data_IF_918838631213
#
_entry.id   IF_918838631213
#
_cell.length_a   1.000
_cell.length_b   1.000
_cell.length_c   1.000
_cell.angle_alpha   90.00
_cell.angle_beta   90.00
_cell.angle_gamma   90.00
#
_symmetry.space_group_name_H-M   'P 1'
#
loop_
_entity.id
_entity.type
_entity.pdbx_description
1 polymer ?
#
# COMPACT_ATOMS: atom_id res chain seq x y z
N UNK A 1 82.46 73.82 -2.80
CA UNK A 1 81.54 74.39 -2.33
C UNK A 1 79.96 73.94 -2.20
N UNK A 2 79.63 72.97 -1.62
CA UNK A 2 78.29 72.77 -1.79
C UNK A 2 76.87 73.78 -1.46
N UNK A 3 76.04 73.95 -2.32
CA UNK A 3 74.51 74.42 -1.93
C UNK A 3 73.68 73.33 -1.06
N UNK A 4 73.31 73.83 0.14
CA UNK A 4 72.58 72.97 0.64
C UNK A 4 70.89 73.39 0.15
N UNK A 5 70.24 72.18 -0.02
CA UNK A 5 68.72 72.84 -0.05
C UNK A 5 67.85 71.81 0.60
N UNK A 6 66.97 72.91 1.67
CA UNK A 6 66.31 72.18 2.53
C UNK A 6 64.75 72.08 2.25
N UNK A 7 64.72 70.51 2.12
CA UNK A 7 63.09 69.85 1.95
C UNK A 7 62.19 70.03 3.63
N UNK A 8 60.80 71.27 3.58
CA UNK A 8 60.08 70.94 4.50
C UNK A 8 59.48 69.56 4.46
N UNK A 9 59.06 68.81 5.27
CA UNK A 9 57.96 67.86 5.37
C UNK A 9 56.91 68.51 5.80
N UNK A 10 55.76 68.15 5.05
CA UNK A 10 54.12 68.35 5.60
C UNK A 10 54.19 67.66 5.88
N UNK A 11 53.38 67.56 6.99
CA UNK A 11 52.99 66.91 8.06
C UNK A 11 51.48 66.02 7.26
N UNK A 12 51.43 64.49 7.71
CA UNK A 12 49.80 64.27 7.50
C UNK A 12 49.35 64.33 8.58
N UNK A 13 48.03 64.70 8.42
CA UNK A 13 46.84 64.56 9.76
C UNK A 13 46.10 62.83 9.16
N UNK A 14 46.52 62.23 10.16
CA UNK A 14 45.74 61.03 10.18
C UNK A 14 44.53 61.67 11.48
N UNK A 15 43.20 61.52 10.38
CA UNK A 15 41.97 61.49 11.09
C UNK A 15 41.45 60.27 11.67
N UNK A 16 41.07 60.36 12.66
CA UNK A 16 40.74 59.16 13.63
C UNK A 16 39.47 59.07 13.07
N UNK A 17 38.71 57.82 12.78
CA UNK A 17 37.38 57.71 12.85
C UNK A 17 36.98 57.45 13.91
N UNK A 18 35.58 58.05 13.93
CA UNK A 18 34.73 58.22 14.90
C UNK A 18 34.60 56.99 16.03
N UNK A 19 35.09 56.30 17.66
CA UNK A 19 34.75 54.68 17.64
C UNK A 19 33.31 54.53 17.94
N UNK A 20 32.33 55.27 17.76
CA UNK A 20 30.83 54.60 17.26
C UNK A 20 30.30 54.10 16.15
N UNK A 21 31.57 54.21 14.50
CA UNK A 21 31.41 53.37 13.56
C UNK A 21 31.91 52.43 13.41
N UNK A 22 33.00 51.86 14.44
CA UNK A 22 33.75 50.67 14.49
C UNK A 22 33.05 49.47 15.44
N UNK A 23 31.84 50.09 16.28
CA UNK A 23 30.94 49.62 17.43
C UNK A 23 30.06 48.98 16.49
N UNK A 24 29.03 50.35 15.25
CA UNK A 24 28.68 49.80 14.56
C UNK A 24 28.48 48.82 13.78
N UNK A 25 29.64 48.42 13.16
CA UNK A 25 30.13 47.45 12.01
C UNK A 25 30.57 46.11 12.76
N UNK A 26 30.80 46.13 14.48
CA UNK A 26 30.96 44.85 14.78
C UNK A 26 29.72 44.56 15.12
N UNK A 27 28.85 44.99 15.53
CA UNK A 27 27.06 44.44 15.89
C UNK A 27 26.27 43.90 14.59
N UNK A 28 26.64 45.15 13.54
CA UNK A 28 26.07 43.98 12.04
C UNK A 28 26.86 42.56 11.86
N UNK A 29 28.06 42.66 11.51
CA UNK A 29 28.58 41.35 11.62
C UNK A 29 28.38 40.38 12.59
N UNK A 30 27.74 40.51 13.72
CA UNK A 30 27.43 39.93 14.47
C UNK A 30 26.21 39.68 14.36
N UNK A 31 25.24 40.48 13.68
CA UNK A 31 23.44 40.25 13.09
C UNK A 31 23.79 39.36 11.89
N UNK A 32 25.09 39.09 11.34
CA UNK A 32 25.11 38.39 9.87
C UNK A 32 25.23 37.20 10.10
N UNK A 33 26.05 36.95 11.63
CA UNK A 33 26.69 35.44 11.97
C UNK A 33 25.51 34.59 12.04
N UNK A 34 24.85 35.05 12.81
CA UNK A 34 23.42 34.16 13.74
C UNK A 34 22.33 33.93 12.35
N UNK A 35 22.37 34.25 11.10
CA UNK A 35 21.75 33.77 9.69
C UNK A 35 22.28 32.08 9.16
N UNK A 36 23.06 31.45 10.30
CA UNK A 36 23.05 30.10 9.93
C UNK A 36 21.43 29.48 9.72
N UNK A 37 21.38 29.46 8.45
CA UNK A 37 20.39 29.13 8.06
C UNK A 37 20.40 27.64 8.74
N UNK A 38 19.29 27.34 9.60
CA UNK A 38 18.99 26.19 10.09
C UNK A 38 18.57 24.97 8.89
N UNK A 39 19.37 24.60 8.73
CA UNK A 39 19.16 23.10 7.79
C UNK A 39 18.84 22.29 8.53
N UNK A 40 17.42 22.27 8.38
CA UNK A 40 16.85 21.21 9.61
C UNK A 40 17.25 20.08 9.55
N UNK A 41 18.46 19.60 10.36
CA UNK A 41 19.03 18.11 10.47
C UNK A 41 18.16 17.35 10.43
N UNK A 42 17.57 16.57 9.27
CA UNK A 42 16.93 15.37 9.05
C UNK A 42 16.96 14.67 9.78
N UNK A 43 15.75 14.51 10.72
CA UNK A 43 15.50 13.47 11.38
C UNK A 43 15.65 12.00 11.73
N UNK A 44 16.29 11.20 10.26
CA UNK A 44 16.92 10.19 10.01
C UNK A 44 16.77 9.61 8.64
N UNK A 45 17.01 8.07 8.22
CA UNK A 45 16.72 7.47 7.32
C UNK A 45 15.64 6.75 7.23
N UNK A 46 14.45 6.55 6.96
CA UNK A 46 13.41 5.74 6.87
C UNK A 46 13.80 4.54 5.47
N UNK A 47 13.65 3.41 5.57
CA UNK A 47 14.00 2.28 4.46
C UNK A 47 12.66 2.26 3.78
N UNK A 48 11.97 2.32 2.59
CA UNK A 48 10.73 1.50 2.19
C UNK A 48 10.91 0.02 1.38
N UNK A 49 10.33 -0.71 1.19
CA UNK A 49 10.54 -1.57 0.57
C UNK A 49 9.05 -2.32 0.50
N UNK A 50 8.85 -2.26 -1.31
CA UNK A 50 7.51 -2.48 -2.04
C UNK A 50 8.14 -3.48 -2.74
N UNK A 51 6.72 -4.55 -3.19
CA UNK A 51 6.85 -5.82 -3.45
C UNK A 51 7.29 -5.41 -5.31
N UNK A 52 6.85 -4.54 -6.19
CA UNK A 52 6.63 -4.18 -6.92
C UNK A 52 6.12 -3.09 -8.09
N UNK A 53 6.39 -2.78 -9.05
CA UNK A 53 5.45 -1.51 -9.59
C UNK A 53 4.56 -2.58 -10.76
N UNK A 54 4.57 -3.74 -10.75
CA UNK A 54 3.87 -4.37 -11.58
C UNK A 54 1.95 -4.12 -10.96
N UNK A 55 1.87 -3.91 -9.98
CA UNK A 55 0.59 -3.72 -9.63
C UNK A 55 0.28 -2.19 -9.11
N UNK A 56 -0.56 -1.54 -9.59
CA UNK A 56 -0.40 0.64 -9.71
C UNK A 56 -0.30 0.65 -8.24
N UNK A 57 -1.54 -0.03 -7.48
CA UNK A 57 -1.24 0.68 -5.90
C UNK A 57 0.01 0.44 -5.19
N UNK A 58 0.94 -0.33 -5.48
CA UNK A 58 2.15 -0.43 -4.54
C UNK A 58 3.33 0.76 -5.54
N UNK A 59 2.99 1.60 -6.52
CA UNK A 59 3.68 2.34 -6.59
C UNK A 59 2.82 4.01 -5.74
N UNK A 60 1.41 3.78 -5.44
CA UNK A 60 0.75 5.09 -4.96
C UNK A 60 0.99 4.76 -3.53
N UNK A 61 1.35 3.75 -2.90
CA UNK A 61 1.47 3.32 -1.74
C UNK A 61 2.70 3.66 -1.10
N UNK A 62 3.85 3.29 -1.84
CA UNK A 62 5.29 4.09 -1.55
C UNK A 62 5.62 5.28 -2.20
N UNK A 63 4.86 6.11 -3.05
CA UNK A 63 5.11 7.27 -3.30
C UNK A 63 4.41 8.38 -1.96
N UNK A 64 3.20 7.86 -1.62
CA UNK A 64 2.19 8.28 -0.47
C UNK A 64 3.46 8.58 0.66
N UNK A 65 4.06 7.17 1.30
CA UNK A 65 5.08 6.91 1.92
C UNK A 65 6.29 8.06 2.20
N UNK A 66 6.68 8.09 1.16
CA UNK A 66 7.79 9.31 0.65
C UNK A 66 7.29 10.46 0.79
N UNK A 67 6.21 10.77 0.31
CA UNK A 67 5.55 12.01 0.43
C UNK A 67 5.09 12.58 2.15
N UNK A 68 4.57 11.47 2.56
CA UNK A 68 4.33 11.53 3.90
C UNK A 68 5.67 12.08 5.17
N UNK A 69 6.58 11.19 4.64
CA UNK A 69 7.96 10.87 5.63
C UNK A 69 8.46 12.54 5.42
N UNK A 70 8.75 12.85 4.01
CA UNK A 70 9.25 13.96 3.38
C UNK A 70 9.13 15.00 4.19
N UNK A 71 7.71 15.40 4.61
CA UNK A 71 7.05 16.68 5.06
C UNK A 71 7.08 16.67 6.82
N UNK A 72 7.64 15.15 7.18
CA UNK A 72 7.90 15.38 8.49
C UNK A 72 9.34 15.28 8.45
N UNK A 73 10.36 15.97 7.46
CA UNK A 73 11.60 15.55 8.20
C UNK A 73 12.35 14.86 7.69
N UNK A 74 12.36 13.42 7.26
CA UNK A 74 12.84 12.40 7.29
C UNK A 74 13.34 12.51 5.51
N UNK A 75 14.37 11.59 5.81
CA UNK A 75 14.96 11.09 4.27
C UNK A 75 14.18 9.88 4.12
N UNK A 76 14.69 9.21 2.92
CA UNK A 76 13.81 8.02 2.73
C UNK A 76 14.50 7.21 1.82
N UNK A 77 14.72 6.45 1.50
CA UNK A 77 14.96 5.24 0.89
C UNK A 77 13.98 4.42 0.21
N UNK A 78 13.32 4.67 -0.62
CA UNK A 78 11.95 3.55 -1.84
C UNK A 78 12.82 2.72 -2.22
N UNK A 79 12.22 1.46 -2.56
CA UNK A 79 12.67 0.48 -3.34
C UNK A 79 11.98 -0.69 -3.90
N UNK A 80 11.53 -1.14 -4.79
CA UNK A 80 10.76 -2.15 -4.98
C UNK A 80 11.39 -3.08 -5.88
N UNK A 81 10.65 -4.69 -5.28
CA UNK A 81 11.42 -5.50 -5.70
C UNK A 81 11.36 -6.76 -6.63
N UNK A 82 10.49 -5.94 -7.45
CA UNK A 82 9.87 -6.94 -8.56
C UNK A 82 9.34 -8.08 -8.55
N UNK A 83 8.74 -8.34 -7.04
CA UNK A 83 8.25 -9.63 -7.06
C UNK A 83 9.34 -10.39 -6.92
N UNK A 84 10.81 -10.44 -6.87
CA UNK A 84 11.59 -11.12 -6.38
C UNK A 84 12.35 -11.28 -5.04
N UNK A 85 11.58 -12.10 -4.00
CA UNK A 85 12.62 -12.64 -3.09
C UNK A 85 14.19 -11.94 -2.69
N UNK A 86 14.70 -12.96 -3.52
CA UNK A 86 16.45 -12.21 -3.55
C UNK A 86 16.62 -10.89 -3.13
N UNK A 87 16.01 -9.83 -4.06
CA UNK A 87 16.00 -8.93 -4.23
C UNK A 87 15.94 -7.74 -3.14
N UNK A 88 14.17 -8.31 -2.58
CA UNK A 88 13.80 -7.49 -1.19
C UNK A 88 14.60 -7.70 -0.26
N UNK A 89 15.09 -8.82 -0.07
CA UNK A 89 16.39 -8.92 1.18
C UNK A 89 17.56 -8.42 0.82
N UNK A 90 18.13 -8.51 -0.64
CA UNK A 90 19.14 -7.57 -0.51
C UNK A 90 19.34 -5.89 -0.59
N UNK A 91 17.86 -5.51 -1.44
CA UNK A 91 17.42 -3.82 -0.55
C UNK A 91 17.75 -3.51 0.84
N UNK A 92 16.87 -4.53 1.41
CA UNK A 92 16.47 -4.04 3.39
C UNK A 92 17.96 -3.93 3.81
N UNK A 93 18.88 -5.32 3.44
CA UNK A 93 19.89 -5.45 3.84
C UNK A 93 21.19 -3.64 3.59
N UNK A 94 20.47 -3.30 2.07
CA UNK A 94 21.27 -1.87 1.74
C UNK A 94 20.66 -0.82 2.44
N UNK A 95 19.36 -0.97 2.73
CA UNK A 95 18.96 0.01 3.63
C UNK A 95 19.65 0.49 5.24
N UNK A 96 19.60 -1.11 5.71
CA UNK A 96 20.02 -1.37 7.16
C UNK A 96 21.72 -0.87 7.05
N UNK A 97 22.24 -0.95 6.40
CA UNK A 97 23.64 -0.51 5.67
C UNK A 97 23.86 0.97 5.47
N UNK A 98 22.97 1.39 4.78
CA UNK A 98 23.09 2.86 4.82
C UNK A 98 22.52 4.15 5.98
N UNK A 99 22.24 2.92 7.51
CA UNK A 99 22.10 3.64 8.39
C UNK A 99 20.05 3.77 8.85
N UNK A 100 19.18 3.22 8.34
CA UNK A 100 17.78 3.28 8.30
C UNK A 100 17.41 2.82 9.39
N UNK A 101 16.70 4.13 10.10
CA UNK A 101 16.09 4.28 11.65
C UNK A 101 15.13 3.15 11.72
N UNK A 102 14.33 2.94 10.72
CA UNK A 102 13.37 2.57 10.67
C UNK A 102 12.82 1.89 9.43
N UNK A 103 12.34 0.78 9.22
CA UNK A 103 12.05 -0.18 7.72
C UNK A 103 10.52 -0.17 7.81
N UNK A 104 9.78 0.21 6.98
CA UNK A 104 8.74 0.31 6.54
C UNK A 104 8.21 -1.07 5.58
N UNK A 105 8.11 -2.14 5.67
CA UNK A 105 8.17 -3.06 4.54
C UNK A 105 6.72 -3.77 4.10
N UNK A 106 6.53 -4.21 2.98
CA UNK A 106 5.67 -4.25 1.98
C UNK A 106 6.15 -6.10 1.93
N UNK A 107 6.18 -6.79 2.31
CA UNK A 107 6.82 -7.97 2.07
C UNK A 107 6.33 -8.70 0.72
N UNK A 108 7.19 -9.28 -0.18
CA UNK A 108 6.29 -10.12 -1.16
C UNK A 108 6.00 -11.81 -0.48
N UNK A 109 6.59 -11.91 0.56
CA UNK A 109 6.87 -13.33 1.35
C UNK A 109 7.07 -12.99 2.45
N UNK A 110 5.68 -13.26 3.65
CA UNK A 110 5.98 -12.85 5.00
C UNK A 110 6.43 -13.78 5.65
N UNK A 111 7.02 -14.95 4.93
CA UNK A 111 7.97 -16.08 5.84
C UNK A 111 9.58 -15.96 5.63
N UNK A 112 9.65 -14.91 4.81
CA UNK A 112 11.03 -14.68 3.94
C UNK A 112 12.58 -14.24 4.88
N UNK A 113 11.79 -13.20 5.76
CA UNK A 113 12.31 -11.93 5.98
C UNK A 113 13.59 -12.17 7.55
N UNK A 114 12.89 -13.17 8.34
CA UNK A 114 13.08 -13.56 9.78
C UNK A 114 14.82 -13.22 9.87
N UNK A 115 15.59 -13.72 9.22
CA UNK A 115 17.07 -13.49 9.24
C UNK A 115 17.74 -12.41 9.09
N UNK A 116 16.81 -11.12 7.59
CA UNK A 116 17.49 -9.72 7.64
C UNK A 116 17.09 -9.05 8.50
N UNK A 117 15.80 -9.24 9.19
CA UNK A 117 15.28 -8.45 10.22
C UNK A 117 16.10 -8.67 11.67
N UNK A 118 16.51 -9.96 11.60
CA UNK A 118 17.24 -10.33 13.37
C UNK A 118 18.48 -9.24 13.06
N UNK A 119 19.20 -8.90 12.11
CA UNK A 119 20.65 -7.61 11.76
C UNK A 119 19.84 -6.71 11.92
N UNK A 120 18.55 -6.63 11.28
CA UNK A 120 17.75 -5.06 11.85
C UNK A 120 17.66 -4.27 13.30
N UNK A 121 17.35 -6.02 13.91
CA UNK A 121 17.01 -5.55 15.16
C UNK A 121 18.19 -5.29 16.27
N UNK A 122 19.70 -6.57 15.92
CA UNK A 122 20.72 -6.15 16.51
C UNK A 122 21.21 -4.55 16.58
N UNK A 123 20.76 -4.08 15.47
CA UNK A 123 21.41 -2.61 15.18
C UNK A 123 20.22 -1.32 15.59
N UNK A 124 19.38 -2.24 16.59
CA UNK A 124 18.10 -0.89 17.05
C UNK A 124 16.99 -0.57 16.22
N UNK A 125 17.22 -0.88 14.98
CA UNK A 125 16.08 -0.29 13.90
C UNK A 125 15.05 -0.78 13.93
N UNK A 126 13.81 -0.11 14.10
CA UNK A 126 12.50 -0.56 13.90
C UNK A 126 11.90 -0.88 12.93
N UNK A 127 11.06 -2.14 13.03
CA UNK A 127 9.94 -2.32 11.55
C UNK A 127 8.67 -2.62 11.73
N UNK A 128 8.54 -1.54 10.62
CA UNK A 128 6.95 -1.52 10.69
C UNK A 128 6.38 -2.55 9.39
N UNK A 129 5.75 -3.36 9.70
CA UNK A 129 4.83 -4.48 8.46
C UNK A 129 3.78 -3.20 8.07
N UNK A 130 3.78 -3.91 6.49
CA UNK A 130 3.19 -2.18 5.69
C UNK A 130 1.90 -3.00 5.11
N UNK A 131 0.57 -3.23 5.22
CA UNK A 131 -0.65 -3.83 4.34
C UNK A 131 0.08 -5.18 4.58
N UNK A 132 0.84 -5.79 4.44
CA UNK A 132 1.66 -7.52 4.42
C UNK A 132 1.81 -8.17 5.78
N UNK A 133 1.43 -8.81 6.55
CA UNK A 133 2.16 -8.97 7.62
C UNK A 133 3.06 -9.96 7.39
N UNK A 134 4.25 -9.68 8.53
CA UNK A 134 5.87 -10.38 8.46
C UNK A 134 5.42 -11.77 9.34
N UNK A 135 5.53 -12.37 9.24
CA UNK A 135 5.49 -13.62 10.11
C UNK A 135 6.62 -14.82 10.35
N UNK A 136 6.75 -15.43 11.34
CA UNK A 136 7.78 -16.02 11.65
C UNK A 136 8.86 -15.23 12.66
N UNK A 137 8.59 -14.43 13.24
CA UNK A 137 9.81 -13.36 13.59
C UNK A 137 9.35 -12.43 14.97
N UNK A 138 10.31 -12.25 16.04
CA UNK A 138 9.47 -11.64 16.97
C UNK A 138 10.09 -9.88 16.43
N UNK A 139 10.83 -9.68 15.24
CA UNK A 139 11.12 -8.46 14.98
C UNK A 139 10.44 -7.75 14.02
N UNK A 140 9.12 -7.46 14.34
CA UNK A 140 8.19 -6.77 13.88
C UNK A 140 7.70 -6.19 14.93
N UNK A 141 7.93 -4.67 14.87
CA UNK A 141 7.40 -3.93 16.24
C UNK A 141 5.70 -3.39 16.15
N UNK A 142 5.45 -2.89 14.56
CA UNK A 142 4.16 -2.59 14.19
C UNK A 142 3.74 -3.42 13.32
N UNK A 143 2.18 -3.12 12.70
CA UNK A 143 1.44 -3.16 11.63
C UNK A 143 0.59 -2.74 11.07
N UNK A 144 0.81 -1.75 10.18
CA UNK A 144 -0.25 -0.84 9.52
C UNK A 144 -0.73 -1.64 8.09
N UNK A 145 -2.19 -1.74 8.41
CA UNK A 145 -3.06 -2.39 7.23
C UNK A 145 -4.00 -1.91 7.28
N UNK A 146 -5.32 -2.99 6.85
CA UNK A 146 -6.87 -2.41 6.57
C UNK A 146 -7.19 -3.56 7.07
N UNK A 147 -8.86 -3.42 7.82
CA UNK A 147 -9.55 -4.84 8.19
C UNK A 147 -9.52 -5.76 7.24
N UNK A 148 -8.62 -6.74 7.13
CA UNK A 148 -8.82 -7.81 5.63
C UNK A 148 -9.92 -8.55 5.66
N UNK A 149 -10.35 -9.05 7.02
CA UNK A 149 -11.41 -9.72 6.86
C UNK A 149 -12.85 -9.17 6.55
N UNK A 150 -12.78 -7.54 7.04
CA UNK A 150 -14.10 -6.64 6.78
C UNK A 150 -14.04 -7.05 4.95
N UNK A 151 -12.86 -6.59 4.10
CA UNK A 151 -12.62 -6.71 2.99
C UNK A 151 -13.43 -7.98 2.33
N UNK A 152 -12.76 -9.09 2.68
CA UNK A 152 -13.50 -10.41 2.29
C UNK A 152 -15.50 -10.04 2.32
N UNK A 153 -15.99 -9.88 3.78
CA UNK A 153 -16.94 -9.59 4.27
C UNK A 153 -17.93 -8.56 3.20
N UNK A 154 -17.38 -7.50 2.73
CA UNK A 154 -18.25 -6.44 1.76
C UNK A 154 -18.20 -6.89 0.47
N UNK A 155 -17.00 -8.11 -0.38
CA UNK A 155 -16.93 -8.91 -1.01
C UNK A 155 -17.97 -9.91 -1.29
N UNK A 156 -18.24 -10.59 -0.01
CA UNK A 156 -19.29 -11.69 -0.31
C UNK A 156 -20.56 -10.96 -0.03
N UNK A 157 -20.66 -9.98 0.95
CA UNK A 157 -22.11 -9.19 0.56
C UNK A 157 -22.52 -8.67 -0.56
N UNK A 158 -22.05 -8.31 -1.32
CA UNK A 158 -21.87 -7.64 -2.64
C UNK A 158 -22.45 -8.67 -3.63
N UNK A 159 -22.30 -9.90 -3.46
CA UNK A 159 -22.72 -11.02 -4.43
C UNK A 159 -24.09 -11.82 -3.96
N UNK A 160 -23.63 -11.52 -2.49
CA UNK A 160 -25.45 -11.88 -2.29
C UNK A 160 -26.86 -11.16 -2.66
N UNK A 161 -26.02 -10.24 -2.63
CA UNK A 161 -27.06 -8.54 -2.69
C UNK A 161 -27.36 -8.50 -4.04
N UNK A 162 -26.45 -8.59 -4.68
CA UNK A 162 -26.80 -8.24 -6.47
C UNK A 162 -27.36 -9.39 -6.79
N UNK A 163 -26.86 -10.69 -6.70
CA UNK A 163 -27.81 -11.87 -7.05
C UNK A 163 -28.89 -12.20 -6.07
N UNK A 164 -29.79 -11.40 -5.16
CA UNK A 164 -31.01 -11.20 -4.55
C UNK A 164 -30.74 -12.56 -3.51
N UNK A 165 -30.05 -13.04 -3.37
CA UNK A 165 -30.10 -14.61 -2.52
C UNK A 165 -30.47 -14.64 -0.87
N UNK A 166 -30.91 -12.92 -0.49
CA UNK A 166 -31.72 -13.11 0.86
C UNK A 166 -33.26 -12.73 0.58
N UNK A 167 -33.25 -12.23 -0.92
CA UNK A 167 -35.00 -12.39 -1.08
C UNK A 167 -34.88 -13.94 -1.69
N UNK A 168 -34.62 -15.00 -1.55
CA UNK A 168 -34.60 -16.76 -2.22
C UNK A 168 -34.53 -17.06 -3.08
N UNK A 169 -33.74 -16.10 -4.10
CA UNK A 169 -33.26 -16.58 -5.51
C UNK A 169 -32.54 -17.45 -5.36
N UNK A 170 -32.20 -18.23 -6.65
CA UNK A 170 -31.03 -19.19 -6.95
C UNK A 170 -31.67 -20.70 -7.44
N UNK A 171 -30.95 -21.78 -7.77
CA UNK A 171 -29.73 -21.66 -7.31
C UNK A 171 -28.48 -20.56 -8.24
N UNK A 172 -27.81 -20.25 -8.35
CA UNK A 172 -26.45 -19.79 -8.56
C UNK A 172 -25.39 -20.39 -8.99
N UNK A 173 -24.65 -20.29 -9.93
CA UNK A 173 -23.50 -20.87 -10.24
C UNK A 173 -22.35 -19.96 -9.54
N UNK A 174 -21.37 -19.79 -9.14
CA UNK A 174 -20.42 -19.37 -8.59
C UNK A 174 -18.41 -20.14 -8.57
N UNK A 175 -18.02 -19.03 -9.15
CA UNK A 175 -16.48 -19.41 -8.86
C UNK A 175 -15.70 -18.70 -7.65
N UNK A 176 -14.66 -19.36 -7.36
CA UNK A 176 -13.74 -18.40 -5.99
C UNK A 176 -12.68 -18.47 -6.32
N UNK A 177 -12.07 -17.34 -6.32
CA UNK A 177 -10.47 -17.45 -6.50
C UNK A 177 -10.11 -16.47 -5.44
N UNK A 178 -8.76 -17.09 -4.57
CA UNK A 178 -7.97 -16.33 -3.54
C UNK A 178 -6.94 -15.70 -3.96
N UNK A 179 -6.50 -14.89 -3.21
CA UNK A 179 -4.92 -14.24 -2.91
C UNK A 179 -3.83 -14.84 -3.47
N UNK A 180 -2.73 -14.69 -2.80
CA UNK A 180 -1.48 -15.19 -3.44
C UNK A 180 -1.12 -15.77 -2.22
N UNK A 181 -0.96 -17.50 -1.63
CA UNK A 181 -0.96 -18.21 -0.80
C UNK A 181 0.05 -17.79 0.05
N UNK A 182 1.31 -16.69 -0.31
CA UNK A 182 2.69 -16.41 0.77
C UNK A 182 2.03 -15.37 1.12
N UNK A 183 0.82 -14.35 1.31
CA UNK A 183 0.30 -13.24 1.48
C UNK A 183 -0.52 -13.32 2.24
N UNK A 184 -0.40 -13.25 3.96
CA UNK A 184 -1.20 -13.62 4.92
C UNK A 184 -3.11 -12.66 5.14
N UNK A 185 -2.68 -12.06 3.90
CA UNK A 185 -4.04 -10.80 3.92
C UNK A 185 -4.88 -11.96 2.94
N UNK A 186 -4.19 -12.35 2.07
CA UNK A 186 -5.79 -13.75 1.58
C UNK A 186 -6.54 -14.45 1.86
N UNK A 187 -5.83 -15.07 3.07
CA UNK A 187 -6.86 -15.89 4.11
C UNK A 187 -7.77 -15.35 4.47
N UNK A 188 -7.65 -13.85 5.18
CA UNK A 188 -8.14 -13.06 5.79
C UNK A 188 -9.33 -12.64 4.53
N UNK A 189 -9.23 -12.24 3.37
CA UNK A 189 -10.08 -11.83 2.32
C UNK A 189 -11.46 -13.41 2.19
N UNK A 190 -10.53 -14.24 2.17
CA UNK A 190 -11.03 -15.70 1.65
C UNK A 190 -12.24 -15.97 2.57
N UNK A 191 -11.69 -16.10 4.15
CA UNK A 191 -12.59 -16.36 5.35
C UNK A 191 -13.44 -14.80 5.41
N UNK A 192 -13.21 -14.25 5.35
CA UNK A 192 -14.34 -12.74 4.97
C UNK A 192 -15.68 -13.08 4.19
N UNK A 193 -15.25 -13.08 3.02
CA UNK A 193 -16.09 -13.48 2.05
C UNK A 193 -16.55 -14.83 2.18
N UNK A 194 -16.28 -16.12 2.83
CA UNK A 194 -16.82 -17.33 3.14
C UNK A 194 -17.93 -17.35 3.89
N UNK A 195 -17.55 -16.46 5.19
CA UNK A 195 -18.13 -16.36 6.42
C UNK A 195 -19.81 -15.72 5.97
N UNK A 196 -19.90 -15.15 4.92
CA UNK A 196 -21.27 -14.23 4.29
C UNK A 196 -21.75 -15.14 3.09
N UNK A 197 -20.65 -16.30 2.25
CA UNK A 197 -21.78 -17.28 0.97
C UNK A 197 -21.54 -18.30 1.62
N UNK A 198 -21.14 -18.82 3.00
CA UNK A 198 -21.16 -20.21 3.57
C UNK A 198 -22.54 -20.64 3.56
N UNK A 199 -23.59 -19.80 4.13
CA UNK A 199 -24.70 -19.93 4.55
C UNK A 199 -25.57 -20.81 3.16
N UNK A 200 -25.40 -19.64 1.86
CA UNK A 200 -26.09 -20.24 0.85
C UNK A 200 -25.48 -21.10 -0.20
N UNK A 201 -24.07 -21.44 0.67
CA UNK A 201 -23.80 -22.74 -0.24
C UNK A 201 -23.83 -24.61 0.21
N UNK A 202 -24.09 -24.16 1.92
CA UNK A 202 -24.70 -25.09 2.75
C UNK A 202 -25.95 -25.64 1.90
N UNK A 203 -26.72 -24.11 1.88
CA UNK A 203 -27.98 -24.54 1.13
C UNK A 203 -28.60 -25.03 -0.22
N UNK A 204 -27.26 -24.95 -0.78
CA UNK A 204 -27.61 -25.30 -2.10
C UNK A 204 -27.93 -24.11 -3.08
N UNK A 205 -27.83 -22.62 -2.87
CA UNK A 205 -28.40 -21.86 -3.21
C UNK A 205 -27.26 -20.99 -3.73
N UNK A 206 -26.16 -21.41 -3.65
CA UNK A 206 -24.62 -20.88 -4.54
C UNK A 206 -24.28 -22.14 -5.03
N UNK A 207 -23.63 -22.55 -5.41
CA UNK A 207 -23.56 -23.96 -6.24
C UNK A 207 -21.56 -23.35 -6.74
N UNK A 208 -20.65 -24.08 -6.32
CA UNK A 208 -19.27 -23.94 -6.96
C UNK A 208 -19.32 -25.07 -7.46
N UNK A 209 -19.12 -25.06 -9.38
CA UNK A 209 -19.02 -26.36 -10.10
C UNK A 209 -18.00 -27.22 -9.56
N UNK A 210 -16.86 -26.43 -9.66
CA UNK A 210 -15.77 -27.19 -9.49
C UNK A 210 -14.83 -27.64 -8.64
N UNK A 211 -16.36 -27.35 -7.32
CA UNK A 211 -16.01 -27.83 -6.27
C UNK A 211 -14.09 -27.10 -5.79
N UNK A 212 -13.76 -26.68 -6.07
CA UNK A 212 -12.38 -26.11 -6.12
C UNK A 212 -12.88 -24.99 -4.65
N UNK A 213 -12.34 -25.19 -3.61
CA UNK A 213 -12.10 -24.93 -2.44
C UNK A 213 -11.44 -24.17 -1.45
N UNK A 214 -10.93 -23.49 -0.81
CA UNK A 214 -9.47 -23.08 0.31
C UNK A 214 -9.02 -22.30 -0.43
N UNK A 215 -8.07 -21.60 -0.14
CA UNK A 215 -6.86 -20.48 -0.73
C UNK A 215 -5.80 -21.26 -0.87
N UNK A 216 -5.36 -22.21 -0.53
CA UNK A 216 -4.62 -23.82 -1.36
C UNK A 216 -4.99 -23.95 -2.69
N UNK A 217 -5.90 -24.02 -3.08
CA UNK A 217 -6.49 -24.64 -4.03
C UNK A 217 -6.73 -23.57 -5.07
N UNK A 218 -7.17 -22.29 -4.78
CA UNK A 218 -8.06 -21.01 -5.41
C UNK A 218 -7.02 -20.48 -5.53
N UNK A 219 -6.04 -19.81 -5.07
CA UNK A 219 -5.03 -19.16 -5.00
C UNK A 219 -4.78 -18.77 -6.13
N UNK A 220 -3.86 -17.27 -6.18
CA UNK A 220 -3.20 -17.36 -7.51
C UNK A 220 -1.72 -16.57 -6.79
N UNK A 221 -0.82 -17.78 -7.19
CA UNK A 221 0.68 -16.61 -6.84
C UNK A 221 1.10 -15.53 -7.07
N UNK A 222 1.18 -14.34 -6.26
CA UNK A 222 2.09 -13.21 -6.81
C UNK A 222 0.71 -12.56 -7.02
N UNK A 223 -1.04 -12.61 -6.81
CA UNK A 223 -1.99 -11.92 -7.65
C UNK A 223 -1.54 -11.78 -8.77
N UNK A 224 -1.08 -12.85 -9.91
CA UNK A 224 -0.68 -12.41 -10.88
C UNK A 224 -2.27 -12.72 -12.18
N UNK A 225 -2.98 -11.75 -12.93
CA UNK A 225 -3.57 -11.53 -13.84
C UNK A 225 -3.91 -12.42 -14.80
N UNK A 226 -2.64 -12.77 -15.24
CA UNK A 226 -2.66 -13.67 -16.41
C UNK A 226 -2.80 -15.09 -15.71
N UNK A 227 -2.44 -15.54 -14.53
CA UNK A 227 -2.44 -16.85 -14.52
C UNK A 227 -4.01 -17.31 -13.55
N UNK A 228 -4.19 -15.29 -13.36
CA UNK A 228 -6.00 -15.54 -12.69
C UNK A 228 -7.07 -16.12 -14.45
N UNK A 229 -6.45 -15.20 -14.99
CA UNK A 229 -6.79 -15.55 -16.49
C UNK A 229 -7.16 -16.76 -17.37
N UNK A 230 -6.00 -17.46 -16.74
CA UNK A 230 -5.71 -19.04 -17.49
C UNK A 230 -6.60 -20.00 -16.47
N UNK A 231 -6.80 -20.08 -15.19
CA UNK A 231 -7.94 -20.52 -14.30
C UNK A 231 -8.98 -20.37 -14.99
N UNK A 232 -9.28 -19.46 -14.74
CA UNK A 232 -10.68 -18.68 -15.65
C UNK A 232 -11.06 -19.49 -16.67
N UNK A 233 -10.50 -19.56 -17.74
CA UNK A 233 -10.66 -20.41 -19.32
C UNK A 233 -10.25 -21.39 -18.35
N UNK A 234 -9.84 -22.26 -17.84
CA UNK A 234 -9.81 -23.68 -17.63
C UNK A 234 -11.32 -24.04 -16.62
N UNK A 235 -11.65 -23.48 -16.35
CA UNK A 235 -12.99 -22.99 -15.19
C UNK A 235 -14.18 -23.22 -16.28
N UNK A 236 -14.10 -22.69 -17.21
CA UNK A 236 -15.00 -22.04 -18.23
C UNK A 236 -15.04 -23.55 -19.03
N UNK A 237 -14.04 -23.83 -19.73
CA UNK A 237 -13.98 -24.89 -20.63
C UNK A 237 -14.66 -26.55 -19.66
N UNK A 238 -14.08 -26.62 -18.63
CA UNK A 238 -14.23 -28.06 -17.75
C UNK A 238 -15.57 -27.76 -17.57
N UNK A 239 -16.33 -26.80 -17.00
CA UNK A 239 -17.75 -26.86 -16.14
C UNK A 239 -18.76 -26.04 -16.65
N UNK A 240 -18.26 -25.33 -17.42
CA UNK A 240 -19.54 -24.15 -18.39
C UNK A 240 -19.71 -24.11 -19.44
N UNK A 241 -19.58 -25.62 -20.03
CA UNK A 241 -19.79 -25.71 -21.72
C UNK A 241 -21.36 -25.46 -22.32
N UNK A 242 -22.32 -25.74 -20.85
CA UNK A 242 -23.43 -25.94 -21.17
C UNK A 242 -24.44 -24.96 -20.13
N UNK A 243 -23.54 -24.64 -19.01
CA UNK A 243 -24.40 -23.77 -17.80
C UNK A 243 -23.99 -22.13 -17.83
N UNK A 244 -24.06 -21.37 -17.02
CA UNK A 244 -24.00 -20.23 -16.89
C UNK A 244 -23.11 -19.85 -15.55
N UNK A 245 -22.26 -19.29 -15.51
CA UNK A 245 -21.99 -18.67 -14.06
C UNK A 245 -22.24 -16.82 -13.52
N UNK A 246 -22.97 -17.20 -12.74
CA UNK A 246 -23.39 -15.91 -12.03
C UNK A 246 -22.52 -14.84 -11.46
N UNK A 247 -21.91 -15.57 -10.46
CA UNK A 247 -20.72 -15.10 -9.94
C UNK A 247 -19.50 -15.53 -9.95
N UNK A 248 -18.24 -14.51 -10.15
CA UNK A 248 -17.03 -14.81 -9.51
C UNK A 248 -16.47 -14.14 -8.11
N UNK A 249 -16.00 -14.56 -6.95
CA UNK A 249 -15.07 -13.91 -5.82
C UNK A 249 -14.18 -13.40 -6.66
N UNK A 250 -13.80 -12.46 -7.11
CA UNK A 250 -12.08 -12.01 -7.57
C UNK A 250 -11.68 -11.10 -6.37
N UNK A 251 -10.63 -11.62 -5.58
CA UNK A 251 -9.99 -10.92 -4.07
C UNK A 251 -9.60 -9.41 -4.43
N UNK A 252 -9.17 -9.24 -5.55
CA UNK A 252 -8.24 -7.95 -5.91
C UNK A 252 -9.00 -7.72 -7.67
N UNK A 253 -8.69 -6.45 -7.93
CA UNK A 253 -9.39 -6.19 -9.02
C UNK A 253 -7.69 -6.11 -10.08
N UNK A 254 -6.35 -6.74 -9.95
CA UNK A 254 -5.30 -6.93 -11.13
C UNK A 254 -6.06 -8.49 -11.43
N UNK A 255 -6.58 -9.38 -10.61
CA UNK A 255 -7.32 -10.50 -10.59
C UNK A 255 -8.89 -10.90 -11.70
N UNK A 256 -9.31 -10.01 -10.96
CA UNK A 256 -10.73 -9.45 -11.88
C UNK A 256 -10.57 -9.47 -13.23
N UNK A 257 -9.72 -8.23 -13.57
CA UNK A 257 -9.42 -8.05 -14.67
C UNK A 257 -9.04 -9.25 -15.52
N UNK A 258 -8.16 -10.32 -14.92
CA UNK A 258 -8.17 -11.41 -15.62
C UNK A 258 -8.84 -12.31 -16.04
N UNK A 259 -10.05 -12.52 -15.15
CA UNK A 259 -11.62 -12.97 -14.81
C UNK A 259 -12.51 -12.42 -16.29
N UNK A 260 -13.00 -10.81 -15.85
CA UNK A 260 -13.25 -10.33 -17.26
C UNK A 260 -12.61 -10.80 -17.99
N UNK A 261 -11.16 -10.73 -18.73
CA UNK A 261 -10.84 -11.40 -20.09
C UNK A 261 -11.42 -12.25 -20.72
N UNK A 262 -11.05 -13.94 -20.07
CA UNK A 262 -11.87 -14.95 -19.90
C UNK A 262 -13.04 -14.93 -20.65
N UNK A 263 -13.83 -14.70 -19.69
CA UNK A 263 -15.63 -14.49 -19.56
C UNK A 263 -15.86 -13.52 -21.09
N UNK A 264 -14.84 -12.14 -21.36
CA UNK A 264 -15.28 -11.90 -22.73
C UNK A 264 -14.83 -12.89 -23.89
N UNK A 265 -13.91 -13.77 -23.70
CA UNK A 265 -13.41 -14.34 -24.58
C UNK A 265 -14.53 -15.82 -25.13
N UNK A 266 -15.34 -15.91 -24.15
CA UNK A 266 -16.89 -17.35 -23.99
C UNK A 266 -18.12 -16.32 -24.33
N UNK A 267 -17.86 -14.80 -24.45
CA UNK A 267 -19.21 -13.57 -25.33
C UNK A 267 -20.41 -13.67 -23.84
N UNK A 268 -19.16 -13.53 -22.63
CA UNK A 268 -19.79 -12.59 -21.46
C UNK A 268 -19.63 -11.64 -21.69
N UNK A 269 -20.16 -10.36 -21.26
CA UNK A 269 -19.77 -9.24 -20.91
C UNK A 269 -20.35 -8.33 -22.54
N UNK A 270 -21.49 -8.73 -23.44
CA UNK A 270 -21.50 -8.60 -24.53
C UNK A 270 -22.91 -7.76 -24.54
N UNK A 271 -24.63 -7.34 -25.48
CA UNK A 271 -25.12 -7.16 -25.64
C UNK A 271 -26.09 -8.27 -25.36
N UNK A 272 -25.90 -9.70 -25.60
CA UNK A 272 -26.57 -11.02 -25.88
C UNK A 272 -25.75 -11.40 -24.26
N UNK A 273 -25.12 -11.58 -23.64
CA UNK A 273 -24.96 -12.35 -22.46
C UNK A 273 -24.42 -11.69 -21.38
N UNK A 274 -24.88 -10.60 -20.32
CA UNK A 274 -24.54 -10.45 -19.34
C UNK A 274 -22.94 -10.31 -18.31
N UNK A 275 -22.58 -9.73 -18.28
CA UNK A 275 -21.62 -10.30 -17.37
C UNK A 275 -21.44 -10.39 -16.01
N UNK A 276 -21.39 -11.84 -15.31
CA UNK A 276 -21.41 -12.11 -14.43
C UNK A 276 -21.13 -10.78 -13.15
N UNK A 277 -21.24 -11.73 -11.66
CA UNK A 277 -21.26 -10.19 -10.34
C UNK A 277 -19.75 -10.64 -10.33
N UNK A 278 -19.16 -9.79 -10.33
CA UNK A 278 -17.25 -9.76 -10.02
C UNK A 278 -17.11 -9.16 -9.31
N UNK A 279 -16.60 -9.26 -8.43
CA UNK A 279 -15.44 -8.45 -7.00
C UNK A 279 -14.39 -8.23 -7.58
N UNK A 280 -13.69 -6.75 -6.90
CA UNK A 280 -12.18 -6.56 -7.21
C UNK A 280 -11.68 -6.44 -5.51
N UNK A 281 -10.82 -5.84 -5.27
CA UNK A 281 -10.10 -4.41 -4.58
C UNK A 281 -9.30 -3.76 -4.74
N UNK A 282 -9.23 -2.59 -4.11
CA UNK A 282 -7.62 -1.83 -4.00
C UNK A 282 -8.30 -0.38 -5.37
N UNK A 283 -9.25 -0.85 -6.27
CA UNK A 283 -9.95 0.13 -6.95
C UNK A 283 -8.94 1.17 -7.94
N UNK A 284 -8.29 -0.10 -8.72
CA UNK A 284 -7.43 0.62 -9.64
C UNK A 284 -8.10 0.87 -10.74
N UNK A 285 -7.63 1.98 -11.23
CA UNK A 285 -7.98 2.56 -12.71
C UNK A 285 -8.77 1.89 -13.67
N UNK A 286 -7.99 0.76 -14.09
CA UNK A 286 -8.85 -0.31 -15.17
C UNK A 286 -10.11 -0.71 -14.20
N UNK A 287 -9.89 -1.32 -12.99
CA UNK A 287 -11.46 -2.00 -12.47
C UNK A 287 -12.55 -0.48 -12.41
N UNK A 288 -12.29 0.49 -11.85
CA UNK A 288 -13.39 1.50 -12.18
C UNK A 288 -13.66 1.97 -13.42
N UNK A 289 -13.34 1.74 -14.20
CA UNK A 289 -13.81 1.46 -15.62
C UNK A 289 -14.18 0.64 -16.82
N UNK A 290 -14.18 -0.40 -15.51
CA UNK A 290 -15.06 -1.76 -15.53
C UNK A 290 -16.15 -1.99 -14.83
N UNK A 291 -16.39 -1.18 -14.13
CA UNK A 291 -17.71 -1.06 -13.10
C UNK A 291 -18.60 0.12 -13.83
N UNK A 292 -17.88 0.67 -14.20
CA UNK A 292 -18.91 2.17 -15.00
C UNK A 292 -18.99 1.13 -16.18
N UNK A 293 -18.18 0.28 -16.98
CA UNK A 293 -19.20 -0.28 -18.45
C UNK A 293 -20.33 -1.61 -17.80
N UNK A 294 -20.10 -1.92 -16.36
CA UNK A 294 -20.66 -2.91 -16.23
C UNK A 294 -20.74 -4.35 -16.81
N UNK A 295 -18.99 -3.93 -16.75
CA UNK A 295 -18.19 -5.30 -16.56
C UNK A 295 -17.62 -5.70 -15.23
N UNK A 296 -17.26 -4.96 -14.39
CA UNK A 296 -17.25 -5.53 -12.87
C UNK A 296 -18.22 -4.78 -11.86
N UNK A 297 -18.93 -5.55 -11.14
CA UNK A 297 -19.59 -5.31 -10.35
C UNK A 297 -19.60 -4.45 -8.95
N UNK A 298 -18.20 -4.76 -8.71
CA UNK A 298 -17.60 -3.70 -7.30
C UNK A 298 -16.36 -3.87 -7.29
N UNK A 299 -15.00 -3.07 -6.40
CA UNK A 299 -14.07 -2.98 -5.62
C UNK A 299 -14.50 -2.55 -4.31
N UNK A 300 -13.35 -2.81 -3.59
CA UNK A 300 -13.14 -2.58 -2.13
C UNK A 300 -12.06 -1.66 -2.42
N UNK A 301 -12.16 0.09 -1.66
CA UNK A 301 -11.19 0.68 -2.13
C UNK A 301 -10.47 0.85 -0.47
N UNK A 302 -9.27 0.96 -0.70
CA UNK A 302 -8.13 1.15 0.89
C UNK A 302 -7.41 2.43 0.09
N UNK A 303 -7.65 3.43 0.95
CA UNK A 303 -7.04 4.72 0.70
C UNK A 303 -5.72 4.11 1.27
N UNK A 304 -4.71 4.32 0.27
CA UNK A 304 -3.09 4.15 0.02
C UNK A 304 -2.47 5.71 0.85
N UNK A 305 -3.02 6.89 0.62
CA UNK A 305 -2.98 7.73 1.56
C UNK A 305 -3.02 7.67 2.77
N UNK A 306 -4.33 7.13 3.49
CA UNK A 306 -4.55 6.94 4.80
C UNK A 306 -3.50 6.22 5.71
N UNK A 307 -3.20 4.77 4.79
CA UNK A 307 -2.59 3.93 4.90
C UNK A 307 -0.72 4.32 5.19
N UNK A 308 -0.46 5.35 4.33
CA UNK A 308 0.87 5.92 4.21
C UNK A 308 1.19 6.95 5.82
N UNK A 309 -0.11 7.77 5.93
CA UNK A 309 0.03 8.61 7.27
C UNK A 309 -0.26 7.70 8.51
N UNK A 310 -0.49 7.23 8.26
CA UNK A 310 -0.71 6.13 9.53
C UNK A 310 0.57 5.43 9.86
N UNK A 311 0.91 4.43 8.60
CA UNK A 311 2.52 4.18 9.11
C UNK A 311 3.77 5.35 9.25
N UNK A 312 3.86 6.21 8.76
CA UNK A 312 4.33 7.48 8.92
C UNK A 312 3.97 8.15 10.21
N UNK A 313 3.23 8.26 10.75
CA UNK A 313 2.92 8.28 12.19
C UNK A 313 3.29 7.83 13.06
N UNK A 314 3.54 5.86 13.07
CA UNK A 314 4.04 5.05 13.67
C UNK A 314 5.32 5.38 13.45
N UNK A 315 6.28 5.85 12.57
CA UNK A 315 7.56 6.16 12.51
C UNK A 315 7.58 7.47 12.99
N UNK A 316 7.18 8.28 13.76
CA UNK A 316 6.93 9.50 14.47
C UNK A 316 7.37 9.17 15.45
N UNK A 317 6.27 8.34 16.31
CA UNK A 317 5.77 7.84 17.31
C UNK A 317 7.17 6.94 17.85
N UNK A 318 7.88 6.18 17.06
CA UNK A 318 8.85 5.42 16.98
C UNK A 318 10.22 5.98 17.36
N UNK A 319 10.72 7.23 16.57
CA UNK A 319 11.95 7.87 16.62
C UNK A 319 11.79 8.98 17.53
N UNK A 320 9.96 9.27 18.26
CA UNK A 320 9.92 10.43 19.63
C UNK A 320 10.14 9.74 20.66
N UNK A 321 10.31 7.96 20.94
CA UNK A 321 10.19 7.78 21.98
C UNK A 321 8.83 7.34 22.54
N UNK A 322 8.07 7.68 21.63
CA UNK A 322 6.75 7.20 21.69
C UNK A 322 5.90 6.37 21.49
N UNK A 323 4.60 5.98 22.12
CA UNK A 323 3.87 4.89 21.74
C UNK A 323 3.21 5.14 20.09
N UNK A 324 3.42 4.07 19.16
CA UNK A 324 2.38 4.61 17.91
C UNK A 324 0.80 4.24 18.49
N UNK A 325 -0.15 5.55 17.67
CA UNK A 325 -1.21 4.65 17.71
C UNK A 325 -1.73 2.97 16.61
N UNK A 326 -2.41 2.39 17.81
CA UNK A 326 -2.82 1.21 17.80
C UNK A 326 -4.53 0.75 18.11
N UNK A 327 -5.35 -0.13 17.22
CA UNK A 327 -6.55 -0.40 17.58
C UNK A 327 -7.09 -2.03 17.06
N UNK A 328 -5.66 -2.52 17.20
CA UNK A 328 -5.75 -3.81 17.45
C UNK A 328 -4.53 -4.87 17.99
N UNK A 329 -4.85 -5.30 19.35
CA UNK A 329 -3.69 -6.36 19.77
C UNK A 329 -4.19 -7.60 19.63
N UNK A 330 -4.87 -8.16 18.59
CA UNK A 330 -5.73 -9.35 19.41
C UNK A 330 -5.40 -10.40 17.80
N UNK A 331 -5.59 -9.89 16.60
CA UNK A 331 -6.16 -10.38 15.48
C UNK A 331 -4.68 -10.78 14.95
N UNK A 332 -3.61 -10.15 14.81
CA UNK A 332 -2.75 -10.49 13.83
C UNK A 332 -1.44 -11.07 14.68
N UNK A 333 -1.44 -12.38 14.78
CA UNK A 333 -0.36 -13.62 15.38
C UNK A 333 0.36 -14.06 13.80
N UNK A 334 1.56 -13.43 13.94
CA UNK A 334 2.88 -13.52 13.17
C UNK A 334 3.54 -14.83 13.29
N UNK A 335 3.21 -15.81 14.07
CA UNK A 335 3.87 -17.27 14.65
C UNK A 335 4.85 -17.09 15.24
N UNK A 336 4.92 -16.03 15.82
CA UNK A 336 6.11 -15.70 17.18
C UNK A 336 5.47 -14.91 18.16
N UNK A 337 4.45 -13.72 17.72
CA UNK A 337 3.78 -12.85 18.38
C UNK A 337 2.41 -12.11 17.49
N UNK A 338 1.07 -11.64 18.63
CA UNK A 338 0.90 -10.41 18.19
C UNK A 338 1.36 -9.79 17.76
N UNK A 339 1.24 -9.21 16.94
CA UNK A 339 1.72 -8.04 16.65
C UNK A 339 0.83 -6.58 16.54
N UNK A 340 1.07 -5.21 17.70
CA UNK A 340 0.17 -4.49 17.70
C UNK A 340 -0.15 -3.58 15.93
N UNK A 341 -1.27 -4.12 15.97
CA UNK A 341 -1.74 -3.23 14.50
C UNK A 341 -2.61 -1.96 14.68
N UNK A 342 -2.46 -1.39 13.42
CA UNK A 342 -3.74 -0.36 13.08
C UNK A 342 -4.30 -0.62 11.82
N UNK A 343 -5.66 -0.75 11.97
CA UNK A 343 -6.65 -1.40 10.98
C UNK A 343 -7.35 -0.40 10.60
N UNK A 344 -7.00 0.48 9.24
CA UNK A 344 -7.99 1.16 8.82
C UNK A 344 -9.70 0.67 8.24
N UNK A 345 -10.48 1.17 7.64
CA UNK A 345 -11.56 0.50 7.46
C UNK A 345 -11.58 0.79 6.01
N UNK A 346 -11.80 -0.71 5.38
CA UNK A 346 -11.81 -0.32 3.98
C UNK A 346 -13.53 0.00 3.63
N UNK A 347 -13.76 0.55 2.39
CA UNK A 347 -14.82 1.10 1.74
C UNK A 347 -15.45 0.27 0.21
N UNK A 348 -16.72 -0.23 0.12
CA UNK A 348 -16.86 -1.16 -1.10
C UNK A 348 -17.50 0.37 -1.94
N UNK A 349 -16.92 0.12 -3.08
CA UNK A 349 -17.26 0.88 -4.13
C UNK A 349 -17.60 0.23 -5.77
N UNK A 350 -18.92 0.77 -6.09
CA UNK A 350 -19.82 0.54 -7.08
C UNK A 350 -20.02 1.34 -8.07
N UNK A 351 -20.60 1.44 -9.11
CA UNK A 351 -21.52 2.62 -9.63
C UNK A 351 -22.28 3.32 -9.28
N UNK A 352 -22.50 3.28 -8.18
CA UNK A 352 -23.14 4.61 -7.34
C UNK A 352 -22.84 5.40 -6.86
N UNK A 353 -21.38 4.96 -6.07
CA UNK A 353 -20.32 5.73 -5.11
C UNK A 353 -19.48 6.07 -5.54
N UNK A 354 -18.73 5.50 -6.85
CA UNK A 354 -17.05 5.78 -7.15
C UNK A 354 -17.21 7.34 -7.09
N UNK A 355 -17.84 8.26 -7.27
CA UNK A 355 -17.03 9.29 -7.70
C UNK A 355 -16.92 10.47 -6.32
N UNK A 356 -18.17 9.74 -5.36
CA UNK A 356 -17.79 10.98 -3.85
C UNK A 356 -16.44 10.00 -3.63
N UNK A 357 -16.27 8.74 -3.63
CA UNK A 357 -15.18 8.05 -3.09
C UNK A 357 -13.87 8.26 -3.91
N UNK A 358 -13.58 8.07 -4.55
CA UNK A 358 -12.81 8.58 -5.46
C UNK A 358 -12.55 10.14 -6.15
N UNK A 359 -13.18 10.66 -6.68
CA UNK A 359 -12.86 11.93 -7.19
C UNK A 359 -12.86 12.88 -6.42
N UNK A 360 -14.79 12.99 -5.54
CA UNK A 360 -14.66 14.19 -4.60
C UNK A 360 -13.61 14.18 -3.80
N UNK A 361 -13.19 13.33 -3.57
CA UNK A 361 -11.92 12.47 -2.20
C UNK A 361 -10.75 13.09 -3.11
N UNK A 362 -10.47 13.25 -4.08
CA UNK A 362 -9.21 13.54 -4.68
C UNK A 362 -8.48 12.75 -4.95
N UNK A 363 -8.63 11.29 -4.51
CA UNK A 363 -7.80 9.95 -4.62
C UNK A 363 -7.69 10.29 -6.44
N UNK A 364 -8.76 9.62 -7.05
CA UNK A 364 -8.10 10.07 -8.59
C UNK A 364 -8.79 11.63 -9.21
N UNK A 365 -8.28 12.20 -10.15
CA UNK A 365 -8.97 12.31 -11.08
C UNK A 365 -9.98 12.58 -11.92
N UNK A 366 -11.11 13.50 -12.07
CA UNK A 366 -12.37 12.24 -13.31
C UNK A 366 -11.21 11.98 -14.57
N UNK A 367 -10.59 12.77 -14.97
CA UNK A 367 -9.98 12.30 -16.37
C UNK A 367 -9.28 11.33 -16.52
N UNK A 368 -9.01 10.44 -15.72
CA UNK A 368 -8.03 8.88 -15.48
C UNK A 368 -8.77 7.81 -15.30
N UNK A 369 -10.29 8.46 -14.95
CA UNK A 369 -11.54 7.52 -15.14
C UNK A 369 -12.49 7.15 -16.10
N UNK A 370 -12.30 8.46 -16.94
CA UNK A 370 -13.44 8.56 -18.07
C UNK A 370 -12.19 9.26 -19.45
#
# INVERSE_FOLDING_TARGET
MPHVVTSTLRGAYFRSLPLNILKSCALALALLATSVASFAQSKGLVGIAMPSKSIARWIADGNNMVKELQSRGYKTDLQYAEDEIPNQLAQIENMITKGAKVLVIAAIDGNTLSKVLQTAASQGIKVIAYDRLIKGTKNVDYYATFDNFQVGVLQGTNIVDKLGLKAGKGPFNIEVFGGSPDDNNAYFFYDGAMSVLKPYLDSGKLVIRSKQVGVNKVGILRWDGATAQARMDNLLSAFYGTEKIHAVLAPNDSLAVGVISSLKGVGYCTAKQACPVITGQDAEIPSVKAILKGEQTSTVYKDTRELARVAAGMVDALLGGKQPEINDTKTYNNGAKVVPSYLLKPVLVDSTNWKPLLIDSGYYKESQIR
#
